data_IF_135394200281
#
_entry.id   IF_135394200281
#
_cell.length_a   1.000
_cell.length_b   1.000
_cell.length_c   1.000
_cell.angle_alpha   90.00
_cell.angle_beta   90.00
_cell.angle_gamma   90.00
#
_symmetry.space_group_name_H-M   'P 1'
#
loop_
_entity.id
_entity.type
_entity.pdbx_description
1 polymer ?
#
# COMPACT_ATOMS: atom_id res chain seq x y z
N UNK A 1 2.77 -22.62 18.86
CA UNK A 1 2.21 -21.52 18.89
C UNK A 1 2.03 -21.31 20.12
N UNK A 2 2.75 -20.23 20.45
CA UNK A 2 3.07 -20.08 21.99
C UNK A 2 2.05 -18.84 22.22
N UNK A 3 1.22 -18.66 22.74
CA UNK A 3 0.06 -17.74 23.24
C UNK A 3 0.71 -16.47 23.77
N UNK A 4 0.49 -15.67 22.72
CA UNK A 4 0.72 -13.91 23.74
C UNK A 4 0.23 -13.63 24.92
N UNK A 5 -0.87 -14.43 25.34
CA UNK A 5 -1.08 -14.46 26.78
C UNK A 5 0.22 -14.79 27.68
N UNK A 6 1.05 -15.63 27.61
CA UNK A 6 2.08 -16.37 28.54
C UNK A 6 3.25 -15.91 28.50
N UNK A 7 3.40 -14.79 27.00
CA UNK A 7 4.87 -14.13 27.58
C UNK A 7 4.90 -12.87 28.29
N UNK A 8 6.19 -12.71 28.92
CA UNK A 8 6.09 -11.25 29.46
C UNK A 8 6.68 -9.93 28.61
N UNK A 9 6.00 -8.86 28.85
CA UNK A 9 6.64 -7.57 27.95
C UNK A 9 7.92 -7.52 27.54
N UNK A 10 9.12 -7.85 28.46
CA UNK A 10 10.69 -7.96 28.04
C UNK A 10 11.18 -9.01 27.59
N UNK A 11 10.44 -10.00 27.24
CA UNK A 11 10.68 -11.08 26.14
C UNK A 11 10.30 -11.29 25.16
N UNK A 12 9.15 -9.96 24.93
CA UNK A 12 8.43 -10.15 24.07
C UNK A 12 9.05 -9.38 22.48
N UNK A 13 10.13 -8.11 23.40
CA UNK A 13 10.90 -7.49 22.39
C UNK A 13 11.68 -7.97 21.60
N UNK A 14 11.88 -8.96 21.85
CA UNK A 14 13.57 -10.09 21.13
C UNK A 14 12.38 -10.84 19.56
N UNK A 15 11.38 -11.02 19.64
CA UNK A 15 10.96 -11.37 18.53
C UNK A 15 9.74 -10.52 17.82
N UNK A 16 10.28 -11.10 16.55
CA UNK A 16 9.71 -10.41 15.17
C UNK A 16 8.11 -11.29 15.05
N UNK A 17 7.19 -10.09 15.20
CA UNK A 17 6.04 -10.54 14.63
C UNK A 17 5.51 -10.78 13.53
N UNK A 18 5.27 -12.15 13.46
CA UNK A 18 4.44 -12.55 11.56
C UNK A 18 3.50 -12.76 12.02
N UNK A 19 2.06 -12.18 10.98
CA UNK A 19 0.92 -12.45 10.93
C UNK A 19 0.29 -11.19 10.52
N UNK A 20 -1.06 -11.55 10.29
CA UNK A 20 -1.91 -10.18 9.64
C UNK A 20 -1.87 -9.00 10.60
N UNK A 21 -2.24 -8.12 10.02
CA UNK A 21 -2.22 -5.99 10.12
C UNK A 21 -2.33 -6.01 11.92
N UNK A 22 -3.39 -7.14 11.83
CA UNK A 22 -4.45 -6.94 13.36
C UNK A 22 -3.54 -7.98 14.38
N UNK A 23 -2.75 -8.45 14.60
CA UNK A 23 -1.74 -9.50 15.25
C UNK A 23 -0.65 -9.04 15.47
N UNK A 24 -0.16 -7.75 14.53
CA UNK A 24 1.23 -7.22 14.52
C UNK A 24 0.77 -6.20 15.31
N UNK A 25 -0.15 -5.16 15.10
CA UNK A 25 -1.07 -4.14 16.02
C UNK A 25 -0.99 -4.44 17.42
N UNK A 26 -1.70 -5.84 17.61
CA UNK A 26 -2.33 -5.96 19.11
C UNK A 26 -0.42 -6.43 19.78
N UNK A 27 0.29 -6.77 19.33
CA UNK A 27 1.66 -7.76 19.43
C UNK A 27 2.71 -6.45 19.68
N UNK A 28 2.14 -5.24 18.94
CA UNK A 28 3.42 -3.70 19.23
C UNK A 28 2.19 -2.84 19.97
N UNK A 29 1.08 -3.12 20.82
CA UNK A 29 0.53 -2.38 21.37
C UNK A 29 0.84 -3.03 23.13
N UNK A 30 0.88 -4.76 22.52
CA UNK A 30 1.25 -4.71 24.09
C UNK A 30 2.78 -4.82 24.80
N UNK A 31 3.78 -4.57 23.52
CA UNK A 31 5.01 -4.08 24.28
C UNK A 31 5.21 -2.57 24.31
N UNK A 32 4.16 -1.89 23.77
CA UNK A 32 4.60 -0.49 23.43
C UNK A 32 4.66 0.11 22.38
N UNK A 33 5.16 -0.45 21.68
CA UNK A 33 5.70 -0.33 20.04
C UNK A 33 5.02 0.60 19.16
N UNK A 34 5.11 1.91 18.98
CA UNK A 34 4.34 2.92 17.95
C UNK A 34 4.78 2.16 16.34
N UNK A 35 3.91 1.66 15.64
CA UNK A 35 3.68 1.32 14.21
C UNK A 35 4.07 2.68 13.42
N UNK A 36 4.69 2.78 12.12
CA UNK A 36 4.72 4.17 11.23
C UNK A 36 3.13 3.84 10.80
N UNK A 37 3.27 4.90 10.56
CA UNK A 37 1.96 5.32 9.53
C UNK A 37 1.91 4.75 8.16
N UNK A 38 0.87 4.86 7.68
CA UNK A 38 0.85 4.02 6.26
C UNK A 38 1.64 5.32 5.25
N UNK A 39 2.25 4.23 4.38
CA UNK A 39 3.06 5.31 3.43
C UNK A 39 1.97 5.12 1.91
N UNK A 40 1.93 7.01 1.55
CA UNK A 40 1.15 6.91 0.68
C UNK A 40 2.02 6.87 -0.95
N UNK A 41 3.22 7.39 -0.72
CA UNK A 41 4.31 7.48 -2.22
C UNK A 41 3.40 8.14 -2.67
N UNK A 42 2.96 9.78 -2.43
CA UNK A 42 2.58 10.91 -3.12
C UNK A 42 3.21 10.78 -4.40
N UNK A 43 5.00 11.37 -4.66
CA UNK A 43 5.72 11.52 -5.65
C UNK A 43 5.25 10.15 -6.72
N UNK A 44 4.99 9.50 -6.47
CA UNK A 44 5.24 8.36 -7.82
C UNK A 44 3.67 8.51 -8.42
N UNK A 45 2.61 9.01 -7.64
CA UNK A 45 1.34 8.74 -8.32
C UNK A 45 1.65 10.87 -9.04
N UNK A 46 2.86 11.72 -8.60
CA UNK A 46 3.02 12.72 -9.33
C UNK A 46 3.69 12.16 -10.48
N UNK A 47 4.69 11.52 -10.65
CA UNK A 47 5.77 10.92 -11.64
C UNK A 47 4.39 10.41 -12.28
N UNK A 48 3.88 9.72 -12.44
CA UNK A 48 2.91 9.15 -13.61
C UNK A 48 1.48 10.21 -13.80
N UNK A 49 1.64 11.52 -13.35
CA UNK A 49 0.69 12.60 -13.58
C UNK A 49 -0.93 12.64 -12.97
N UNK A 50 -1.01 11.65 -12.03
CA UNK A 50 -2.16 11.17 -11.57
C UNK A 50 -1.87 11.65 -10.20
N UNK A 51 -3.61 12.41 -10.36
CA UNK A 51 -4.27 13.29 -9.35
C UNK A 51 -4.35 12.29 -8.14
N UNK A 52 -4.44 13.30 -7.00
CA UNK A 52 -4.62 12.58 -5.40
C UNK A 52 -4.89 13.77 -4.82
N UNK A 53 -5.63 13.55 -3.43
CA UNK A 53 -6.01 14.19 -2.53
C UNK A 53 -5.65 13.24 -1.01
N UNK A 54 -5.55 14.13 0.22
CA UNK A 54 -5.33 13.54 1.20
C UNK A 54 -6.16 14.42 2.25
N UNK A 55 -6.40 13.37 3.34
CA UNK A 55 -7.80 14.44 4.16
C UNK A 55 -8.74 14.02 4.10
N UNK A 56 -9.41 14.01 2.56
CA UNK A 56 -10.87 14.58 2.18
C UNK A 56 -11.82 13.26 2.96
N UNK A 57 -12.82 14.30 3.74
CA UNK A 57 -13.87 13.50 4.08
C UNK A 57 -14.73 13.38 3.08
N UNK A 58 -15.68 11.94 3.41
CA UNK A 58 -16.63 11.26 2.40
C UNK A 58 -17.82 12.77 1.94
N UNK A 59 -18.27 13.27 3.12
CA UNK A 59 -18.77 14.79 2.44
C UNK A 59 -18.41 15.77 1.20
N UNK A 60 -17.27 16.20 1.50
CA UNK A 60 -16.17 16.79 0.53
C UNK A 60 -15.86 15.88 -1.05
N UNK A 61 -16.49 14.45 -0.97
CA UNK A 61 -16.89 14.06 -2.11
C UNK A 61 -17.89 14.18 -2.90
N UNK A 62 -19.12 14.75 -1.86
CA UNK A 62 -20.65 14.71 -2.66
C UNK A 62 -20.47 16.02 -3.42
N UNK A 63 -21.50 15.91 -5.07
CA UNK A 63 -21.15 16.58 -6.19
C UNK A 63 -21.79 18.25 -5.56
N UNK A 64 -22.06 18.17 -4.25
CA UNK A 64 -23.00 19.55 -4.20
C UNK A 64 -21.92 20.79 -3.52
N UNK A 65 -20.66 21.01 -3.08
CA UNK A 65 -19.77 21.29 -2.52
C UNK A 65 -18.53 21.50 -3.11
N UNK A 66 -18.07 22.60 -3.63
CA UNK A 66 -16.91 22.87 -4.00
C UNK A 66 -16.50 22.20 -5.35
N UNK A 67 -16.35 21.55 -5.85
CA UNK A 67 -15.96 21.36 -7.61
C UNK A 67 -16.85 21.22 -8.75
N UNK A 68 -16.33 21.76 -9.70
CA UNK A 68 -17.49 21.74 -11.15
C UNK A 68 -17.32 20.59 -11.28
N UNK A 69 -16.61 19.49 -11.43
CA UNK A 69 -17.07 18.17 -11.70
C UNK A 69 -16.74 17.52 -10.79
N UNK A 70 -17.27 16.27 -10.86
CA UNK A 70 -17.90 15.21 -9.83
C UNK A 70 -16.59 14.08 -10.08
N UNK A 71 -15.90 13.73 -8.68
CA UNK A 71 -15.02 13.63 -8.59
C UNK A 71 -14.94 12.03 -8.73
N UNK A 72 -16.44 11.13 -9.27
CA UNK A 72 -16.55 9.88 -9.35
C UNK A 72 -16.01 9.53 -10.83
N UNK A 73 -15.30 8.37 -11.06
CA UNK A 73 -15.04 7.61 -10.30
C UNK A 73 -13.71 8.45 -9.61
N UNK A 74 -13.83 7.82 -8.39
CA UNK A 74 -12.45 8.22 -7.41
C UNK A 74 -11.80 6.94 -7.06
N UNK A 75 -10.69 6.26 -6.69
CA UNK A 75 -10.27 5.26 -5.86
C UNK A 75 -10.18 5.63 -4.76
N UNK A 76 -10.61 5.52 -3.17
CA UNK A 76 -10.63 5.77 -2.10
C UNK A 76 -9.91 4.59 -1.04
N UNK A 77 -9.27 4.98 -0.02
CA UNK A 77 -8.36 4.55 0.90
C UNK A 77 -8.82 4.89 2.21
N UNK A 78 -8.25 4.40 3.61
CA UNK A 78 -8.45 5.17 4.52
C UNK A 78 -6.76 5.73 4.59
N UNK A 79 -6.70 7.18 5.06
CA UNK A 79 -5.47 8.17 5.25
C UNK A 79 -4.39 7.56 6.32
N UNK A 80 -5.48 6.80 7.53
CA UNK A 80 -4.44 7.29 8.69
C UNK A 80 -4.79 5.98 9.22
N UNK A 81 -5.95 5.63 9.41
CA UNK A 81 -6.23 3.85 9.74
C UNK A 81 -6.10 3.09 9.40
N UNK A 82 -4.89 1.86 9.09
CA UNK A 82 -4.63 1.20 8.16
C UNK A 82 -6.18 0.06 8.22
N UNK A 83 -6.56 -0.45 7.32
CA UNK A 83 -7.57 -1.61 7.16
C UNK A 83 -8.89 -1.22 8.11
N UNK A 84 -8.75 -0.04 8.50
CA UNK A 84 -10.12 0.89 8.67
C UNK A 84 -11.38 0.46 7.74
N UNK A 85 -10.99 0.22 6.56
CA UNK A 85 -11.64 -0.67 5.48
C UNK A 85 -11.10 -0.58 4.05
N UNK A 86 -11.08 -1.74 3.29
CA UNK A 86 -10.58 -2.12 2.21
C UNK A 86 -10.69 -1.12 1.01
N UNK A 87 -9.77 -0.60 0.62
CA UNK A 87 -9.77 0.47 -0.61
C UNK A 87 -10.84 0.03 -1.44
N UNK A 88 -11.43 0.95 -2.21
CA UNK A 88 -12.53 0.47 -3.42
C UNK A 88 -12.48 1.85 -4.34
N UNK A 89 -12.73 1.51 -5.61
CA UNK A 89 -13.19 2.38 -6.42
C UNK A 89 -15.19 3.07 -5.94
N UNK A 90 -14.98 3.88 -5.39
CA UNK A 90 -16.39 5.00 -5.45
C UNK A 90 -16.80 5.78 -6.65
N UNK A 91 -18.09 4.85 -7.16
CA UNK A 91 -18.32 5.46 -8.52
C UNK A 91 -19.46 6.79 -8.27
N UNK A 92 -19.84 6.24 -7.22
CA UNK A 92 -20.98 7.43 -5.99
C UNK A 92 -20.94 7.46 -5.00
N UNK A 93 -21.34 8.51 -3.98
CA UNK A 93 -21.93 8.33 -3.20
C UNK A 93 -22.76 6.96 -2.35
N UNK A 94 -23.77 6.50 -3.00
CA UNK A 94 -24.05 5.10 -2.43
C UNK A 94 -22.93 3.87 -2.16
N UNK A 95 -21.47 4.74 -2.82
CA UNK A 95 -20.83 3.12 -2.79
C UNK A 95 -20.05 2.77 -1.15
N UNK A 96 -20.69 4.23 -0.81
CA UNK A 96 -20.01 4.42 0.87
C UNK A 96 -20.81 3.20 1.79
N UNK A 97 -22.02 3.12 1.34
CA UNK A 97 -22.99 2.51 2.02
C UNK A 97 -22.43 1.30 2.41
N UNK A 98 -21.93 0.56 1.20
CA UNK A 98 -21.71 -0.56 1.30
C UNK A 98 -20.52 -1.39 2.88
N UNK A 99 -20.03 0.25 3.58
CA UNK A 99 -19.28 -0.29 4.68
C UNK A 99 -20.20 0.38 5.87
N UNK A 100 -21.21 -0.01 6.16
CA UNK A 100 -22.05 1.00 7.61
C UNK A 100 -21.61 0.74 8.58
N UNK A 101 -20.53 -0.09 8.86
CA UNK A 101 -19.49 0.42 10.15
C UNK A 101 -18.73 1.26 10.58
N UNK A 102 -18.35 1.85 9.15
CA UNK A 102 -17.44 3.07 8.92
C UNK A 102 -18.16 4.33 8.90
N UNK A 103 -17.65 5.16 10.63
CA UNK A 103 -17.77 6.07 10.35
C UNK A 103 -17.26 7.44 9.42
N UNK A 104 -18.58 7.94 8.35
CA UNK A 104 -17.78 8.62 7.39
C UNK A 104 -17.78 10.26 7.80
N UNK A 105 -18.52 10.45 8.73
CA UNK A 105 -17.94 11.91 9.44
C UNK A 105 -17.00 12.09 9.60
N UNK A 106 -16.28 11.42 10.43
CA UNK A 106 -14.93 11.49 10.88
C UNK A 106 -13.86 10.85 10.22
N UNK A 107 -14.25 10.09 9.26
CA UNK A 107 -13.12 8.91 8.65
C UNK A 107 -12.70 9.95 7.24
N UNK A 108 -11.03 10.31 7.33
CA UNK A 108 -10.31 11.05 6.80
C UNK A 108 -9.62 9.76 5.58
N UNK A 109 -9.90 10.27 4.12
CA UNK A 109 -9.60 9.37 3.31
C UNK A 109 -8.70 9.54 2.21
N UNK A 110 -7.87 9.09 1.78
CA UNK A 110 -6.94 9.36 0.59
C UNK A 110 -7.28 8.72 -0.41
N UNK A 111 -7.56 9.78 -1.45
CA UNK A 111 -8.19 9.69 -3.11
C UNK A 111 -7.17 9.61 -3.95
N UNK A 112 -7.12 9.20 -4.72
CA UNK A 112 -6.74 9.45 -6.05
C UNK A 112 -7.45 8.30 -7.49
N UNK A 113 -7.04 9.16 -8.42
CA UNK A 113 -7.89 8.49 -9.70
C UNK A 113 -7.60 7.19 -10.25
N UNK A 114 -8.63 6.48 -10.71
CA UNK A 114 -8.69 4.90 -11.03
C UNK A 114 -7.77 4.80 -11.91
N UNK A 115 -7.09 3.33 -11.82
CA UNK A 115 -6.12 2.94 -12.96
C UNK A 115 -7.57 1.78 -13.41
N UNK A 116 -7.16 2.11 -14.85
CA UNK A 116 -8.57 1.69 -15.71
C UNK A 116 -7.53 0.33 -16.68
N UNK A 117 -7.93 -0.49 -17.17
CA UNK A 117 -7.96 -1.87 -18.10
C UNK A 117 -6.40 -2.48 -16.86
N UNK A 118 -6.80 -2.60 -15.95
CA UNK A 118 -5.68 -3.82 -15.59
C UNK A 118 -6.19 -5.06 -15.51
N UNK A 119 -4.48 -5.48 -16.43
CA UNK A 119 -4.59 -7.10 -16.80
C UNK A 119 -3.90 -7.64 -15.86
N UNK A 120 -2.64 -7.30 -15.14
CA UNK A 120 -2.40 -8.01 -13.88
C UNK A 120 -1.69 -7.15 -12.59
N UNK A 121 -1.39 -7.35 -11.60
CA UNK A 121 -0.91 -6.79 -10.28
C UNK A 121 0.01 -7.71 -9.97
N UNK A 122 1.19 -6.85 -9.14
CA UNK A 122 2.59 -7.81 -8.93
C UNK A 122 3.16 -7.11 -7.66
N UNK A 123 3.50 -7.84 -7.13
CA UNK A 123 4.18 -7.50 -5.52
C UNK A 123 6.00 -7.44 -5.54
N UNK A 124 6.20 -5.87 -5.69
CA UNK A 124 8.00 -6.32 -5.87
C UNK A 124 8.58 -6.23 -4.21
N UNK A 125 9.15 -7.26 -3.69
CA UNK A 125 9.60 -6.81 -2.22
C UNK A 125 11.31 -6.52 -2.85
N UNK A 126 11.06 -5.13 -1.38
CA UNK A 126 12.16 -4.08 -1.71
C UNK A 126 12.66 -4.18 -0.44
N UNK A 127 14.29 -4.62 -0.33
CA UNK A 127 15.05 -5.12 1.17
C UNK A 127 16.20 -4.28 0.51
N UNK A 128 16.87 -2.64 1.62
CA UNK A 128 17.79 -1.63 0.84
C UNK A 128 17.26 -1.39 -0.30
N UNK A 129 16.66 -0.59 -0.79
CA UNK A 129 16.44 0.28 -1.99
C UNK A 129 16.37 -1.04 -2.92
N UNK A 130 16.46 -2.56 -2.98
CA UNK A 130 16.60 -3.55 -3.93
C UNK A 130 15.50 -4.27 -4.12
N UNK A 131 15.26 -4.52 -5.46
CA UNK A 131 13.74 -5.77 -5.44
C UNK A 131 15.05 -7.16 -5.23
N UNK A 132 14.11 -8.04 -4.44
CA UNK A 132 15.01 -9.49 -4.72
C UNK A 132 14.12 -10.43 -4.88
N UNK A 133 12.60 -9.59 -5.18
CA UNK A 133 11.36 -10.89 -5.91
C UNK A 133 10.65 -9.76 -6.73
N UNK A 134 9.58 -10.49 -7.78
CA UNK A 134 8.10 -9.52 -7.84
C UNK A 134 7.61 -10.67 -8.26
N UNK A 135 5.90 -10.88 -7.91
CA UNK A 135 5.30 -12.06 -7.71
C UNK A 135 3.82 -11.69 -8.22
N UNK A 136 3.36 -11.88 -9.27
CA UNK A 136 1.94 -12.04 -9.58
C UNK A 136 1.14 -12.49 -8.28
N UNK A 137 -0.30 -11.83 -8.11
CA UNK A 137 -0.97 -11.58 -7.42
C UNK A 137 -2.38 -11.89 -7.52
N UNK A 138 -2.24 -11.18 -9.06
CA UNK A 138 -3.85 -10.91 -9.23
C UNK A 138 -3.75 -10.76 -10.88
N UNK A 139 -4.61 -10.79 -11.52
CA UNK A 139 -4.93 -11.04 -13.01
C UNK A 139 -3.70 -12.14 -13.95
N UNK A 140 -3.75 -11.82 -15.51
CA UNK A 140 -2.83 -12.75 -15.78
C UNK A 140 -1.32 -12.27 -15.78
N UNK A 141 -0.68 -13.64 -15.31
CA UNK A 141 0.98 -13.65 -14.52
C UNK A 141 1.78 -13.80 -15.91
N UNK A 142 1.14 -13.52 -17.51
CA UNK A 142 2.15 -13.13 -18.39
C UNK A 142 2.16 -11.77 -18.72
N UNK A 143 1.44 -11.15 -18.07
CA UNK A 143 1.83 -9.68 -18.52
C UNK A 143 2.88 -9.28 -17.48
N UNK A 144 4.15 -9.18 -17.61
CA UNK A 144 5.32 -8.87 -16.54
C UNK A 144 5.25 -7.07 -16.64
N UNK A 145 5.60 -6.92 -15.70
CA UNK A 145 6.09 -5.84 -15.34
C UNK A 145 7.24 -5.32 -15.55
N UNK A 146 7.51 -4.05 -16.10
CA UNK A 146 8.73 -3.52 -16.97
C UNK A 146 10.09 -2.66 -16.13
N UNK A 147 10.62 -3.49 -15.68
CA UNK A 147 11.72 -3.56 -15.07
C UNK A 147 12.43 -2.20 -14.45
N UNK A 148 12.45 -1.56 -15.66
CA UNK A 148 13.36 0.00 -15.73
C UNK A 148 11.97 0.98 -15.04
N UNK A 149 10.75 0.77 -15.13
CA UNK A 149 10.04 1.68 -14.87
C UNK A 149 9.95 0.72 -13.25
N UNK A 150 9.82 0.04 -13.16
CA UNK A 150 10.29 -0.31 -11.22
C UNK A 150 11.23 0.48 -10.77
N UNK A 151 12.56 -0.09 -11.40
CA UNK A 151 13.75 0.87 -11.35
C UNK A 151 13.65 2.25 -11.04
N UNK A 152 13.16 2.78 -11.76
CA UNK A 152 12.45 4.28 -11.80
C UNK A 152 11.45 4.99 -10.09
N UNK A 153 10.65 3.92 -10.10
CA UNK A 153 9.91 4.27 -9.01
C UNK A 153 10.63 4.23 -7.96
N UNK A 154 11.44 3.34 -7.72
CA UNK A 154 12.19 2.84 -6.49
C UNK A 154 13.64 3.84 -6.46
N UNK A 155 13.84 4.43 -7.21
CA UNK A 155 14.66 5.78 -7.12
C UNK A 155 14.26 7.06 -6.50
N UNK A 156 13.37 6.99 -7.52
CA UNK A 156 11.83 8.45 -7.25
C UNK A 156 11.80 8.23 -5.65
N UNK A 157 11.33 7.17 -4.97
CA UNK A 157 10.91 7.18 -3.68
C UNK A 157 12.25 6.84 -2.47
N UNK A 158 13.70 6.35 -2.74
CA UNK A 158 14.92 6.90 -2.16
C UNK A 158 15.22 8.21 -2.30
N UNK A 159 15.01 8.41 -3.02
CA UNK A 159 15.55 10.15 -3.48
C UNK A 159 14.87 11.21 -2.62
N UNK A 160 13.28 11.01 -2.50
CA UNK A 160 12.57 11.72 -1.81
C UNK A 160 12.33 12.05 -0.57
N UNK A 161 12.90 10.41 -0.36
CA UNK A 161 12.39 10.01 1.21
C UNK A 161 13.89 10.52 2.16
N UNK A 162 14.12 11.23 3.06
CA UNK A 162 15.21 11.84 3.88
C UNK A 162 15.59 10.38 4.77
N UNK A 163 14.91 9.25 4.51
CA UNK A 163 15.51 8.19 5.58
C UNK A 163 14.07 7.04 5.13
N UNK A 164 14.44 6.66 3.99
CA UNK A 164 13.62 4.95 3.26
C UNK A 164 13.40 3.94 4.29
N UNK A 165 12.18 3.33 4.36
CA UNK A 165 12.13 2.07 5.52
C UNK A 165 13.35 1.18 4.75
N UNK A 166 14.07 0.35 5.75
CA UNK A 166 15.07 -0.68 5.14
C UNK A 166 13.96 -1.64 4.28
N UNK A 167 12.68 -1.99 4.40
CA UNK A 167 12.12 -3.06 3.55
C UNK A 167 10.44 -2.75 3.38
N UNK A 168 10.28 -2.47 2.26
CA UNK A 168 8.86 -2.08 1.97
C UNK A 168 8.41 -3.18 0.60
N UNK A 169 7.21 -3.25 0.69
CA UNK A 169 6.71 -3.76 -0.76
C UNK A 169 6.46 -2.88 -1.74
N UNK A 170 6.54 -2.30 -3.09
CA UNK A 170 6.01 -1.35 -4.02
C UNK A 170 5.16 -2.41 -4.99
N UNK A 171 3.90 -2.29 -5.08
CA UNK A 171 2.79 -2.81 -5.71
C UNK A 171 2.20 -2.27 -7.04
N UNK A 172 2.65 -2.85 -8.08
CA UNK A 172 2.31 -2.29 -9.39
C UNK A 172 1.45 -3.14 -10.13
N UNK A 173 0.39 -2.15 -10.86
CA UNK A 173 -0.64 -2.87 -11.98
C UNK A 173 0.38 -3.26 -13.80
N UNK A 174 -0.05 -3.79 -14.18
CA UNK A 174 0.02 -3.49 -15.66
C UNK A 174 -1.28 -3.19 -16.18
N UNK A 175 -1.34 -1.97 -16.74
CA UNK A 175 -2.59 -1.95 -17.72
C UNK A 175 -2.56 -1.50 -19.29
N UNK A 176 -3.46 -2.00 -20.09
CA UNK A 176 -3.68 -1.98 -21.41
C UNK A 176 -4.03 -0.46 -21.78
N UNK A 177 -2.79 0.16 -22.21
CA UNK A 177 -3.18 1.58 -22.65
C UNK A 177 -3.67 1.03 -23.85
N UNK A 178 -4.74 1.99 -24.23
CA UNK A 178 -5.82 1.75 -25.49
C UNK A 178 -5.15 3.46 -26.53
N UNK A 179 -3.59 2.87 -27.05
CA UNK A 179 -3.41 3.47 -27.99
C UNK A 179 -4.09 3.25 -29.44
N UNK A 180 -4.58 4.02 -30.26
CA UNK A 180 -4.64 4.22 -31.65
C UNK A 180 -4.36 3.05 -32.27
N UNK A 181 -4.91 1.77 -33.03
CA UNK A 181 -4.59 1.25 -33.88
C UNK A 181 -3.38 1.13 -34.58
N UNK A 182 -2.22 0.27 -34.49
CA UNK A 182 -2.24 -1.29 -34.47
C UNK A 182 -1.29 -1.27 -32.38
N UNK A 183 -1.52 -0.33 -32.10
CA UNK A 183 -0.11 -0.19 -31.48
C UNK A 183 -1.04 0.36 -29.80
N UNK A 184 -1.61 -1.14 -29.00
CA UNK A 184 -1.61 -1.34 -27.56
C UNK A 184 -0.17 -2.06 -27.28
N UNK A 185 0.12 -1.14 -25.98
CA UNK A 185 1.07 -1.69 -25.41
C UNK A 185 0.71 -1.53 -23.63
N UNK A 186 1.23 -2.39 -23.24
CA UNK A 186 1.19 -2.55 -21.65
C UNK A 186 2.06 -1.49 -20.68
N UNK A 187 1.21 -0.94 -20.00
CA UNK A 187 2.18 0.31 -18.93
C UNK A 187 2.41 -0.56 -17.49
N UNK A 188 3.44 -0.19 -16.73
CA UNK A 188 3.77 -0.94 -15.59
C UNK A 188 3.43 1.02 -14.76
N UNK A 189 2.22 0.59 -13.80
CA UNK A 189 1.85 1.72 -13.28
C UNK A 189 1.76 1.42 -11.56
N UNK A 190 2.22 2.48 -10.99
CA UNK A 190 2.00 2.55 -9.69
C UNK A 190 0.26 2.14 -8.67
N UNK A 191 0.76 1.18 -8.38
CA UNK A 191 -0.38 0.89 -6.91
C UNK A 191 -0.59 1.15 -5.62
N UNK A 192 0.29 0.96 -5.03
CA UNK A 192 0.43 1.71 -3.62
C UNK A 192 1.91 0.99 -2.94
N UNK A 193 2.41 1.30 -2.06
CA UNK A 193 3.72 0.46 -0.90
C UNK A 193 2.56 0.43 0.60
N UNK A 194 3.93 -0.83 0.69
CA UNK A 194 2.82 -1.51 1.88
C UNK A 194 3.88 -1.44 2.69
N UNK A 195 4.38 -1.21 4.27
CA UNK A 195 5.42 -1.30 4.92
C UNK A 195 5.62 -2.99 5.76
N UNK A 196 6.75 -3.45 5.22
CA UNK A 196 7.48 -4.58 5.94
C UNK A 196 6.99 -5.56 7.04
N UNK A 197 6.49 -4.29 7.93
CA UNK A 197 6.66 -4.72 9.05
C UNK A 197 5.05 -6.00 9.24
N UNK A 198 4.34 -6.19 8.43
CA UNK A 198 2.88 -7.07 8.23
C UNK A 198 2.28 -7.08 6.63
N UNK A 199 3.22 -7.49 6.09
CA UNK A 199 3.52 -7.99 4.65
C UNK A 199 2.71 -9.04 4.54
N UNK A 200 1.47 -9.31 3.14
CA UNK A 200 1.06 -10.38 2.88
C UNK A 200 2.14 -11.47 2.02
N UNK A 201 3.02 -12.47 2.09
CA UNK A 201 3.54 -13.43 1.66
C UNK A 201 3.35 -14.44 0.32
N UNK A 202 3.13 -13.81 -1.14
CA UNK A 202 2.88 -14.35 -2.21
C UNK A 202 3.54 -14.98 -3.48
N UNK A 203 4.75 -15.25 -2.67
CA UNK A 203 5.58 -15.93 -3.23
C UNK A 203 7.43 -15.54 -3.13
N UNK A 204 8.12 -16.15 -4.27
CA UNK A 204 9.53 -15.90 -3.60
C UNK A 204 10.29 -16.35 -3.17
N UNK A 205 11.91 -16.00 -2.55
CA UNK A 205 12.52 -16.30 -1.69
C UNK A 205 12.20 -16.24 -0.05
N UNK A 206 11.50 -17.25 0.40
CA UNK A 206 10.87 -17.22 2.46
C UNK A 206 12.15 -16.77 2.63
N UNK A 207 13.47 -16.86 2.34
CA UNK A 207 14.67 -16.83 3.88
C UNK A 207 14.38 -14.85 4.05
N UNK A 208 14.77 -14.50 2.45
CA UNK A 208 14.84 -13.49 2.30
C UNK A 208 13.86 -12.60 2.73
N UNK A 209 12.49 -12.80 2.33
CA UNK A 209 10.99 -12.34 2.86
C UNK A 209 11.01 -12.23 4.42
N UNK A 210 11.24 -13.44 5.00
CA UNK A 210 11.11 -13.70 6.78
C UNK A 210 12.63 -12.71 7.16
N UNK A 211 13.41 -12.26 6.11
CA UNK A 211 14.73 -11.56 6.64
C UNK A 211 14.36 -9.89 6.74
N UNK A 212 13.90 -9.89 5.46
CA UNK A 212 12.57 -8.58 5.14
C UNK A 212 11.87 -7.89 6.64
N UNK A 213 11.18 -8.66 6.62
CA UNK A 213 10.04 -8.64 8.13
C UNK A 213 11.16 -8.37 9.63
N UNK A 214 11.74 -8.91 9.66
CA UNK A 214 12.80 -9.29 10.72
C UNK A 214 13.43 -7.83 10.58
N UNK A 215 14.39 -6.99 9.65
CA UNK A 215 14.85 -5.87 9.34
C UNK A 215 13.82 -5.20 9.87
N UNK A 216 13.09 -4.96 9.31
CA UNK A 216 12.01 -3.83 9.32
C UNK A 216 11.61 -3.41 10.90
N UNK A 217 11.08 -4.67 11.18
CA UNK A 217 10.74 -4.67 12.30
C UNK A 217 12.06 -4.10 13.51
N UNK A 218 12.85 -4.57 13.20
CA UNK A 218 14.05 -4.01 14.06
C UNK A 218 14.81 -2.77 13.85
N UNK A 219 14.17 -2.45 13.04
CA UNK A 219 14.41 -0.67 12.65
C UNK A 219 13.21 0.05 13.09
N UNK A 220 12.10 -0.55 13.41
CA UNK A 220 10.84 0.33 14.15
C UNK A 220 11.33 0.64 15.43
N UNK A 221 11.65 -0.52 16.18
CA UNK A 221 12.32 -0.87 17.74
C UNK A 221 13.07 0.02 18.11
N UNK A 222 13.63 0.49 17.13
CA UNK A 222 15.53 1.17 17.08
C UNK A 222 14.96 2.78 16.83
N UNK A 223 13.76 2.98 16.73
CA UNK A 223 13.45 4.71 16.21
C UNK A 223 11.98 4.95 17.01
N UNK A 224 12.19 4.04 18.55
CA UNK A 224 10.92 4.78 19.35
C UNK A 224 11.34 5.74 20.27
#
# INVERSE_FOLDING_TARGET
LISLKMMNKNEMVFFTPIGTVEFVKTFAEKIGVKLPDPIHATELLQLEGRWFNKGILRKALSPTDIYPDPLFPVFVKPLTELKKFTGFVARSDKDFDLYPEVDWSTTKLFCTQVLENIVSEWRCYVLNGKVFACVNYSGDPLNFPNKSAISLMISNLEGEWKKSPVAYSLDVAICREEVREPYNYNSTRFLEINDAYALGYYGGDVELYTKMLDLRWKEIIKNQ
#
